data_IF_560808674586
#
_entry.id   IF_560808674586
#
_cell.length_a   1.000
_cell.length_b   1.000
_cell.length_c   1.000
_cell.angle_alpha   90.00
_cell.angle_beta   90.00
_cell.angle_gamma   90.00
#
_symmetry.space_group_name_H-M   'P 1'
#
loop_
_entity.id
_entity.type
_entity.pdbx_description
1 polymer ?
#
# COMPACT_ATOMS: atom_id res chain seq x y z
N UNK A 1 -7.73 12.24 -30.96
CA UNK A 1 -8.51 11.08 -31.39
C UNK A 1 -9.10 10.81 -30.32
N UNK A 2 -10.47 10.33 -30.16
CA UNK A 2 -11.19 9.79 -29.48
C UNK A 2 -11.07 8.30 -29.51
N UNK A 3 -10.89 7.50 -28.44
CA UNK A 3 -10.32 6.11 -28.45
C UNK A 3 -12.01 5.57 -29.05
N UNK A 4 -11.57 4.55 -29.40
CA UNK A 4 -13.28 3.64 -29.70
C UNK A 4 -13.19 2.70 -28.62
N UNK A 5 -12.71 2.55 -27.49
CA UNK A 5 -13.15 2.26 -26.57
C UNK A 5 -13.77 3.57 -25.00
N UNK A 6 -13.54 4.61 -25.31
CA UNK A 6 -14.34 5.79 -24.80
C UNK A 6 -15.57 5.47 -25.21
N UNK A 7 -15.88 5.34 -26.55
CA UNK A 7 -16.94 5.58 -27.56
C UNK A 7 -18.13 4.36 -26.83
N UNK A 8 -17.29 3.37 -26.73
CA UNK A 8 -18.03 1.88 -26.34
C UNK A 8 -18.52 1.89 -24.77
N UNK A 9 -17.15 2.70 -23.95
CA UNK A 9 -17.88 2.83 -21.98
C UNK A 9 -18.93 3.86 -22.09
N UNK A 10 -19.23 5.36 -23.15
CA UNK A 10 -20.34 6.19 -22.91
C UNK A 10 -21.19 5.56 -23.29
N UNK A 11 -21.06 4.36 -24.56
CA UNK A 11 -22.41 4.18 -24.81
C UNK A 11 -23.38 3.25 -24.24
N UNK A 12 -21.94 2.34 -23.31
CA UNK A 12 -23.12 1.42 -22.35
C UNK A 12 -23.30 2.20 -20.89
N UNK A 13 -22.75 3.18 -20.67
CA UNK A 13 -22.97 3.59 -19.39
C UNK A 13 -24.21 4.58 -19.60
N UNK A 14 -24.52 4.94 -20.80
CA UNK A 14 -25.81 5.71 -21.30
C UNK A 14 -27.02 4.78 -21.52
N UNK A 15 -26.59 3.32 -21.78
CA UNK A 15 -27.55 2.57 -21.56
C UNK A 15 -28.06 2.01 -20.02
N UNK A 16 -27.07 1.82 -19.52
CA UNK A 16 -27.45 1.43 -18.05
C UNK A 16 -28.25 2.42 -17.59
N UNK A 17 -28.04 3.63 -17.79
CA UNK A 17 -28.88 5.03 -17.17
C UNK A 17 -29.91 4.75 -17.97
N UNK A 18 -30.11 4.47 -19.15
CA UNK A 18 -31.66 4.44 -19.58
C UNK A 18 -32.53 3.16 -19.07
N UNK A 19 -31.86 2.09 -18.58
CA UNK A 19 -32.80 1.25 -17.87
C UNK A 19 -33.02 1.55 -16.71
N UNK A 20 -32.18 2.50 -15.82
CA UNK A 20 -32.54 2.68 -14.47
C UNK A 20 -31.22 1.98 -13.47
N UNK A 21 -30.50 1.41 -14.40
CA UNK A 21 -29.34 0.44 -13.60
C UNK A 21 -28.21 1.13 -12.50
N UNK A 22 -28.73 1.49 -11.40
CA UNK A 22 -27.71 2.15 -10.60
C UNK A 22 -26.65 1.09 -9.76
N UNK A 23 -25.44 0.88 -9.60
CA UNK A 23 -24.81 0.27 -8.70
C UNK A 23 -23.41 1.18 -8.26
N UNK A 24 -22.38 0.96 -7.93
CA UNK A 24 -21.38 1.59 -6.94
C UNK A 24 -20.35 1.65 -7.65
N UNK A 25 -20.17 0.42 -8.99
CA UNK A 25 -19.74 0.08 -9.96
C UNK A 25 -19.90 1.01 -11.28
N UNK A 26 -20.76 1.10 -11.41
CA UNK A 26 -21.50 2.14 -12.63
C UNK A 26 -21.08 3.42 -12.44
N UNK A 27 -21.01 3.88 -11.02
CA UNK A 27 -20.36 5.39 -10.43
C UNK A 27 -18.90 5.22 -10.73
N UNK A 28 -18.48 4.44 -10.25
CA UNK A 28 -16.63 4.15 -10.41
C UNK A 28 -16.28 4.24 -11.25
N UNK A 29 -17.28 3.42 -12.27
CA UNK A 29 -16.50 3.38 -14.30
C UNK A 29 -16.75 4.57 -14.76
N UNK A 30 -17.98 5.92 -14.42
CA UNK A 30 -18.44 7.27 -14.50
C UNK A 30 -16.99 7.97 -14.41
N UNK A 31 -16.73 7.72 -13.24
CA UNK A 31 -15.78 8.52 -12.44
C UNK A 31 -14.26 8.21 -13.27
N UNK A 32 -13.65 7.05 -13.63
CA UNK A 32 -12.68 7.21 -14.77
C UNK A 32 -13.13 7.86 -15.71
N UNK A 33 -14.12 7.54 -16.09
CA UNK A 33 -14.40 8.10 -17.61
C UNK A 33 -14.46 9.93 -17.49
N UNK A 34 -14.68 10.47 -16.58
CA UNK A 34 -14.57 11.83 -16.19
C UNK A 34 -13.23 12.29 -16.36
N UNK A 35 -12.16 11.46 -15.53
CA UNK A 35 -11.13 11.57 -15.48
C UNK A 35 -10.16 11.08 -16.97
N UNK A 36 -10.49 10.43 -18.00
CA UNK A 36 -10.46 9.88 -19.11
C UNK A 36 -10.40 11.75 -19.95
N UNK A 37 -12.07 12.18 -19.89
CA UNK A 37 -12.31 13.06 -20.78
C UNK A 37 -11.39 14.12 -19.92
N UNK A 38 -11.06 14.77 -18.81
CA UNK A 38 -10.13 15.49 -18.13
C UNK A 38 -8.82 15.54 -18.66
N UNK A 39 -8.53 14.32 -19.12
CA UNK A 39 -7.18 14.09 -18.92
C UNK A 39 -6.64 14.50 -20.25
N UNK A 40 -7.74 14.18 -21.07
CA UNK A 40 -7.56 14.53 -22.87
C UNK A 40 -8.51 16.00 -23.21
N UNK A 41 -8.61 16.78 -22.07
CA UNK A 41 -9.27 18.15 -22.24
C UNK A 41 -10.15 18.30 -22.51
N UNK A 42 -11.22 17.53 -22.96
CA UNK A 42 -12.47 17.38 -23.34
C UNK A 42 -13.58 18.03 -22.19
N UNK A 43 -13.28 19.13 -21.54
CA UNK A 43 -13.77 19.80 -20.30
C UNK A 43 -15.29 19.61 -20.48
N UNK A 44 -16.25 19.99 -21.38
CA UNK A 44 -17.17 20.21 -21.50
C UNK A 44 -18.20 18.52 -20.83
N UNK A 45 -17.29 17.64 -21.68
CA UNK A 45 -17.94 16.19 -21.55
C UNK A 45 -17.42 16.10 -20.08
N UNK A 46 -16.69 16.10 -19.77
CA UNK A 46 -16.05 15.67 -18.07
C UNK A 46 -16.83 16.82 -17.32
N UNK A 47 -17.80 17.73 -17.72
CA UNK A 47 -18.57 18.34 -16.62
C UNK A 47 -19.87 17.74 -16.80
N UNK A 48 -20.28 17.22 -17.52
CA UNK A 48 -21.98 16.64 -17.70
C UNK A 48 -21.64 15.44 -17.48
N UNK A 49 -20.58 14.65 -17.79
CA UNK A 49 -20.43 12.85 -16.88
C UNK A 49 -19.91 13.06 -15.70
N UNK A 50 -19.34 14.38 -14.64
CA UNK A 50 -19.40 14.65 -13.46
C UNK A 50 -20.77 14.78 -12.88
N UNK A 51 -21.21 16.15 -13.60
CA UNK A 51 -22.44 16.17 -12.95
C UNK A 51 -23.41 14.66 -12.65
N UNK A 52 -23.79 14.21 -13.68
CA UNK A 52 -24.72 13.20 -13.85
C UNK A 52 -24.15 12.10 -12.48
N UNK A 53 -22.99 11.88 -12.42
CA UNK A 53 -22.09 10.94 -11.52
C UNK A 53 -22.74 11.31 -10.21
N UNK A 54 -22.48 12.73 -10.21
CA UNK A 54 -22.67 13.68 -8.50
C UNK A 54 -24.18 13.30 -8.42
N UNK A 55 -25.16 13.37 -9.21
CA UNK A 55 -26.72 12.99 -8.97
C UNK A 55 -26.80 11.63 -8.41
N UNK A 56 -26.33 10.64 -9.63
CA UNK A 56 -26.40 9.21 -9.43
C UNK A 56 -26.08 8.89 -7.80
N UNK A 57 -24.21 9.36 -7.57
CA UNK A 57 -24.27 9.08 -6.64
C UNK A 57 -24.75 9.56 -4.80
N UNK A 58 -25.46 10.63 -5.51
CA UNK A 58 -26.51 11.41 -4.31
C UNK A 58 -27.65 10.19 -4.06
N UNK A 59 -28.44 10.26 -4.82
CA UNK A 59 -29.51 9.01 -5.57
C UNK A 59 -29.10 7.69 -4.18
N UNK A 60 -27.70 7.14 -4.06
CA UNK A 60 -27.68 6.18 -3.64
C UNK A 60 -26.81 6.54 -2.42
N UNK A 61 -26.97 7.71 -1.92
CA UNK A 61 -26.87 8.33 -0.25
C UNK A 61 -25.28 8.02 -0.51
N UNK A 62 -24.09 8.00 -1.37
CA UNK A 62 -22.68 7.67 -0.58
C UNK A 62 -22.07 8.39 -0.09
N UNK A 63 -22.98 9.84 0.18
CA UNK A 63 -22.50 10.77 1.04
C UNK A 63 -23.13 10.85 2.63
N UNK A 64 -23.86 9.57 2.50
CA UNK A 64 -23.64 9.09 3.71
C UNK A 64 -23.60 8.07 4.63
N UNK A 65 -23.45 7.88 6.19
CA UNK A 65 -22.86 6.40 6.29
C UNK A 65 -24.02 5.51 6.30
N UNK A 66 -23.69 4.44 6.34
CA UNK A 66 -24.29 3.10 5.82
C UNK A 66 -24.32 2.23 6.46
N UNK A 67 -25.23 1.39 6.43
CA UNK A 67 -25.17 0.11 7.80
C UNK A 67 -24.23 -1.30 6.77
N UNK A 68 -23.37 -0.95 5.44
CA UNK A 68 -22.98 -1.76 4.41
C UNK A 68 -21.45 -2.26 5.91
N UNK A 69 -21.29 -3.21 5.28
CA UNK A 69 -19.93 -4.18 5.54
C UNK A 69 -19.00 -3.37 5.51
N UNK A 70 -18.10 -3.11 6.46
CA UNK A 70 -16.78 -2.12 6.43
C UNK A 70 -16.17 -1.70 5.51
N UNK A 71 -15.83 -2.52 4.22
CA UNK A 71 -15.28 -2.66 3.23
C UNK A 71 -16.15 -2.35 2.14
N UNK A 72 -17.43 -2.68 2.01
CA UNK A 72 -18.38 -1.68 1.04
C UNK A 72 -18.59 -0.66 1.57
N UNK A 73 -18.50 0.01 2.79
CA UNK A 73 -18.37 1.02 3.40
C UNK A 73 -17.39 2.20 2.95
N UNK A 74 -16.53 1.73 3.51
CA UNK A 74 -14.78 2.43 2.79
C UNK A 74 -14.85 2.65 1.05
N UNK A 75 -15.28 1.53 0.33
CA UNK A 75 -15.68 1.79 -1.26
C UNK A 75 -16.47 3.22 -1.50
N UNK A 76 -17.44 2.87 -1.03
CA UNK A 76 -18.61 4.18 -0.95
C UNK A 76 -17.88 5.47 -0.69
N UNK A 77 -17.22 5.61 0.57
CA UNK A 77 -16.76 6.74 1.11
C UNK A 77 -15.85 7.19 0.10
N UNK A 78 -14.60 6.08 -0.32
CA UNK A 78 -14.06 6.35 -1.57
C UNK A 78 -14.56 7.28 -2.47
N UNK A 79 -15.20 6.77 -3.51
CA UNK A 79 -16.08 6.93 -4.01
C UNK A 79 -16.50 8.09 -4.49
N UNK A 80 -17.15 8.64 -2.99
CA UNK A 80 -17.74 9.95 -2.66
C UNK A 80 -16.76 10.87 -2.64
N UNK A 81 -15.47 10.74 -1.98
CA UNK A 81 -14.22 11.73 -2.03
C UNK A 81 -13.63 11.99 -3.31
N UNK A 82 -13.59 10.87 -3.95
CA UNK A 82 -12.86 11.13 -5.46
C UNK A 82 -13.83 12.23 -6.39
N UNK A 83 -15.15 11.60 -5.92
CA UNK A 83 -15.88 12.45 -7.01
C UNK A 83 -15.98 14.27 -6.79
N UNK A 84 -16.00 14.38 -5.42
CA UNK A 84 -15.98 15.63 -4.49
C UNK A 84 -14.33 16.49 -4.43
N UNK A 85 -13.35 15.62 -4.80
CA UNK A 85 -11.99 16.40 -5.57
C UNK A 85 -12.20 16.43 -6.63
N UNK A 86 -12.47 15.88 -8.17
CA UNK A 86 -12.64 15.60 -9.28
C UNK A 86 -13.72 17.06 -9.40
N UNK A 87 -14.76 17.65 -8.75
CA UNK A 87 -15.77 18.49 -9.07
C UNK A 87 -15.16 20.23 -8.60
N UNK A 88 -14.17 20.03 -7.51
CA UNK A 88 -13.54 20.85 -7.38
C UNK A 88 -12.17 20.98 -8.15
N UNK A 89 -11.18 19.81 -8.72
CA UNK A 89 -10.48 20.23 -10.03
C UNK A 89 -10.77 21.20 -11.26
N UNK A 90 -12.04 20.38 -11.95
CA UNK A 90 -13.02 20.61 -12.99
C UNK A 90 -12.81 21.88 -13.30
N UNK A 91 -13.85 22.46 -11.69
CA UNK A 91 -14.03 23.88 -11.38
C UNK A 91 -12.96 24.59 -11.75
N UNK A 92 -12.11 24.53 -10.99
CA UNK A 92 -10.90 25.40 -11.02
C UNK A 92 -10.16 25.20 -12.45
N UNK A 93 -10.39 24.18 -13.04
CA UNK A 93 -9.73 23.87 -14.36
C UNK A 93 -10.52 25.22 -15.62
N UNK A 94 -11.96 24.83 -15.08
CA UNK A 94 -12.75 25.04 -16.29
C UNK A 94 -12.97 26.87 -15.99
N UNK A 95 -12.76 27.24 -14.66
CA UNK A 95 -13.10 28.55 -14.45
C UNK A 95 -14.69 28.69 -13.75
N UNK A 96 -15.51 27.79 -13.86
CA UNK A 96 -16.47 27.81 -13.51
C UNK A 96 -17.11 27.11 -11.72
N UNK A 97 -17.51 28.32 -11.11
CA UNK A 97 -17.67 28.07 -9.59
C UNK A 97 -18.81 26.41 -8.92
N UNK A 98 -19.71 27.05 -10.22
CA UNK A 98 -20.39 25.57 -10.08
C UNK A 98 -20.90 24.38 -9.92
N UNK A 99 -19.86 24.46 -8.24
CA UNK A 99 -20.08 22.70 -8.15
C UNK A 99 -20.88 21.87 -8.14
N UNK A 100 -21.49 20.20 -8.96
CA UNK A 100 -21.96 19.92 -8.82
C UNK A 100 -22.14 18.84 -7.28
N UNK A 101 -21.17 18.98 -6.33
CA UNK A 101 -20.96 18.41 -4.89
C UNK A 101 -21.61 19.41 -3.81
N UNK A 102 -21.90 18.81 -2.74
CA UNK A 102 -21.88 19.73 -1.56
C UNK A 102 -20.61 20.06 -0.71
N UNK A 103 -20.39 20.59 0.00
CA UNK A 103 -19.24 21.07 0.57
C UNK A 103 -19.33 20.41 1.80
N UNK A 104 -17.91 20.01 2.04
CA UNK A 104 -17.51 18.93 3.38
C UNK A 104 -18.30 19.48 4.19
N UNK A 105 -18.80 18.57 5.30
CA UNK A 105 -19.13 18.94 6.79
C UNK A 105 -18.23 18.53 7.80
N UNK A 106 -17.88 19.40 8.80
CA UNK A 106 -17.14 18.31 9.84
C UNK A 106 -17.69 17.05 10.26
N UNK A 107 -18.74 16.29 10.22
CA UNK A 107 -18.80 14.96 10.05
C UNK A 107 -18.43 14.22 9.29
N UNK A 108 -18.47 14.90 8.50
CA UNK A 108 -17.67 13.86 7.46
C UNK A 108 -16.66 12.80 7.54
N UNK A 109 -17.03 11.74 7.49
CA UNK A 109 -15.59 10.95 7.66
C UNK A 109 -14.37 11.11 6.73
N UNK A 110 -13.62 10.78 6.53
CA UNK A 110 -12.52 10.75 5.41
C UNK A 110 -12.35 9.09 4.99
N UNK A 111 -11.82 8.99 4.07
CA UNK A 111 -11.52 7.73 3.17
C UNK A 111 -10.21 7.69 4.81
N UNK A 112 -10.19 6.23 4.91
CA UNK A 112 -9.14 5.55 5.41
C UNK A 112 -7.70 5.93 4.60
N UNK A 113 -6.59 6.43 5.07
CA UNK A 113 -5.42 6.58 4.52
C UNK A 113 -5.20 5.03 4.52
N UNK A 114 -4.71 4.84 3.07
CA UNK A 114 -4.46 3.57 2.91
C UNK A 114 -2.51 3.35 3.74
N UNK A 115 -2.23 4.35 4.11
CA UNK A 115 -0.98 4.07 5.18
C UNK A 115 -1.18 4.70 6.62
N UNK A 116 -2.79 4.58 6.76
CA UNK A 116 -2.45 4.75 8.61
C UNK A 116 -2.24 3.74 9.69
N UNK A 117 -2.45 2.30 8.93
CA UNK A 117 -2.77 1.28 9.51
C UNK A 117 -0.98 1.02 9.81
N UNK A 118 -0.43 1.45 8.30
CA UNK A 118 0.85 1.10 8.13
C UNK A 118 2.14 2.04 9.45
N UNK A 119 1.39 3.04 9.04
CA UNK A 119 2.04 4.17 10.22
C UNK A 119 1.52 3.96 11.83
N UNK A 120 0.52 3.14 12.42
CA UNK A 120 0.13 2.87 13.36
C UNK A 120 1.03 1.85 13.62
N UNK A 121 0.92 0.66 12.67
CA UNK A 121 2.28 -0.15 13.12
C UNK A 121 3.58 0.00 13.53
N UNK A 122 3.84 1.14 12.40
CA UNK A 122 5.51 1.45 12.37
C UNK A 122 5.49 2.15 13.58
N UNK A 123 4.25 2.90 14.51
CA UNK A 123 4.43 3.82 15.10
C UNK A 123 4.72 2.91 16.52
N UNK A 124 3.99 1.58 16.64
CA UNK A 124 3.88 1.18 17.55
C UNK A 124 5.44 0.30 18.02
N UNK A 125 6.07 -0.52 16.75
CA UNK A 125 7.50 -0.35 16.60
C UNK A 125 8.46 0.10 17.09
N UNK A 126 8.54 1.56 16.62
CA UNK A 126 9.15 2.64 17.03
C UNK A 126 8.80 2.98 18.50
N UNK A 127 8.12 3.10 19.25
CA UNK A 127 7.02 2.86 20.79
C UNK A 127 8.24 2.12 21.16
N UNK A 128 7.60 0.65 20.61
CA UNK A 128 8.19 -0.55 21.94
C UNK A 128 9.99 -0.45 21.52
N UNK A 129 10.78 0.04 21.00
CA UNK A 129 12.32 0.27 21.06
C UNK A 129 12.42 1.13 21.39
N UNK A 130 11.78 2.62 21.39
CA UNK A 130 12.42 4.07 21.91
C UNK A 130 11.54 4.48 23.20
N UNK A 131 10.65 3.62 23.90
CA UNK A 131 9.93 3.94 24.87
C UNK A 131 9.68 2.52 25.23
N UNK A 132 10.78 1.25 26.04
CA UNK A 132 10.08 0.44 26.45
C UNK A 132 9.38 0.34 27.96
N UNK A 133 8.26 -0.72 28.33
CA UNK A 133 7.57 -1.04 29.00
C UNK A 133 8.49 -1.60 29.95
N UNK A 134 8.27 -1.22 31.02
CA UNK A 134 9.21 -1.91 32.46
C UNK A 134 8.76 -3.37 32.76
N UNK A 135 7.65 -3.92 32.27
CA UNK A 135 6.95 -5.22 32.05
C UNK A 135 8.34 -5.84 30.75
N UNK A 136 9.05 -6.76 31.06
CA UNK A 136 10.30 -7.64 30.56
C UNK A 136 8.94 -8.66 29.66
N UNK A 137 8.08 -9.14 30.36
CA UNK A 137 7.11 -10.29 29.95
C UNK A 137 6.25 -9.57 28.50
N UNK A 138 5.25 -8.68 28.93
CA UNK A 138 4.99 -8.08 28.42
C UNK A 138 5.68 -7.17 26.98
N UNK A 139 6.69 -6.67 27.13
CA UNK A 139 7.67 -6.52 26.13
C UNK A 139 8.12 -7.72 25.14
N UNK A 140 8.34 -8.73 26.03
CA UNK A 140 8.39 -9.99 24.73
C UNK A 140 7.50 -10.23 23.87
N UNK A 141 6.05 -10.09 24.84
CA UNK A 141 5.06 -10.43 24.20
C UNK A 141 4.14 -9.82 23.01
N UNK A 142 4.89 -8.24 22.93
CA UNK A 142 4.63 -7.06 22.00
C UNK A 142 5.39 -7.37 21.11
N UNK A 143 6.79 -7.89 21.01
CA UNK A 143 7.65 -7.98 19.95
C UNK A 143 7.08 -8.98 18.97
N UNK A 144 6.74 -10.27 19.87
CA UNK A 144 5.96 -11.38 19.14
C UNK A 144 4.92 -10.99 18.18
N UNK A 145 3.94 -10.43 19.18
CA UNK A 145 2.77 -9.95 18.21
C UNK A 145 3.34 -9.01 17.04
N UNK A 146 3.81 -7.99 17.16
CA UNK A 146 4.18 -7.01 16.60
C UNK A 146 4.86 -7.65 15.06
N UNK A 147 5.91 -8.39 15.53
CA UNK A 147 6.55 -9.61 14.17
C UNK A 147 5.44 -10.27 13.44
N UNK A 148 4.98 -11.38 13.92
CA UNK A 148 3.79 -12.03 13.51
C UNK A 148 3.04 -10.93 12.63
N UNK A 149 2.20 -9.79 13.10
CA UNK A 149 1.62 -9.18 12.11
C UNK A 149 2.51 -8.59 11.27
N UNK A 150 3.31 -8.09 11.11
CA UNK A 150 4.29 -7.67 10.09
C UNK A 150 4.70 -8.72 8.92
N UNK A 151 4.72 -10.28 9.43
CA UNK A 151 5.19 -10.94 9.23
C UNK A 151 3.97 -11.53 7.60
N UNK A 152 2.62 -11.66 8.38
CA UNK A 152 1.58 -11.68 7.59
C UNK A 152 0.94 -10.62 6.45
N UNK A 153 1.56 -9.91 7.05
CA UNK A 153 1.36 -8.88 5.59
C UNK A 153 1.88 -8.18 4.80
N UNK A 154 3.55 -8.98 4.73
CA UNK A 154 4.62 -9.05 3.96
C UNK A 154 4.11 -9.66 2.62
N UNK A 155 3.46 -10.93 2.65
CA UNK A 155 3.21 -11.58 1.03
C UNK A 155 2.19 -10.84 0.36
N UNK A 156 0.74 -9.92 1.35
CA UNK A 156 0.00 -9.90 0.55
C UNK A 156 0.54 -7.92 0.00
N UNK A 157 1.21 -7.23 0.94
CA UNK A 157 1.80 -6.45 0.03
C UNK A 157 3.02 -6.36 -1.10
N UNK A 158 3.53 -8.09 -1.31
CA UNK A 158 4.21 -8.25 -2.02
C UNK A 158 3.42 -8.43 -3.63
N UNK A 159 2.50 -8.94 -3.42
CA UNK A 159 1.35 -8.95 -4.68
C UNK A 159 1.03 -7.62 -5.06
N UNK A 160 0.72 -6.63 -4.01
CA UNK A 160 -0.20 -5.26 -4.43
C UNK A 160 0.95 -4.62 -5.22
N UNK A 161 2.25 -4.44 -4.50
CA UNK A 161 3.76 -4.10 -5.12
C UNK A 161 3.84 -4.34 -6.27
N UNK A 162 4.24 -5.68 -6.55
CA UNK A 162 3.89 -6.17 -7.94
C UNK A 162 3.00 -5.46 -8.96
N UNK A 163 1.43 -5.24 -8.79
CA UNK A 163 0.60 -5.06 -9.54
C UNK A 163 0.35 -3.95 -9.49
N UNK A 164 1.10 -2.67 -8.81
CA UNK A 164 0.68 -1.18 -8.66
C UNK A 164 1.61 -0.53 -8.28
N UNK A 165 2.89 -0.99 -8.30
CA UNK A 165 4.04 0.15 -7.78
C UNK A 165 4.03 0.98 -6.81
N UNK A 166 3.16 1.46 -6.18
CA UNK A 166 2.87 2.31 -4.87
C UNK A 166 3.02 2.03 -3.73
N UNK A 167 3.47 0.60 -2.93
CA UNK A 167 3.26 0.57 -1.84
C UNK A 167 4.57 0.65 -1.37
N UNK A 168 5.77 1.09 -1.43
CA UNK A 168 7.20 0.96 -1.56
C UNK A 168 7.94 1.51 -0.12
N UNK A 169 6.60 2.00 0.07
CA UNK A 169 7.19 2.47 1.75
C UNK A 169 6.51 1.36 2.94
N UNK A 170 5.55 0.93 2.74
CA UNK A 170 4.51 0.10 3.40
C UNK A 170 5.26 -1.11 3.52
N UNK A 171 5.52 -1.61 2.26
CA UNK A 171 6.89 -2.97 2.55
C UNK A 171 8.09 -2.44 3.09
N UNK A 172 8.88 -1.58 2.83
CA UNK A 172 9.47 -0.58 3.19
C UNK A 172 10.04 -1.08 4.94
N UNK A 173 8.65 -0.90 5.40
CA UNK A 173 8.35 -0.60 6.77
C UNK A 173 8.09 -2.26 7.37
N UNK A 174 7.89 -3.12 6.49
CA UNK A 174 7.43 -4.61 7.07
C UNK A 174 8.54 -5.41 7.02
N UNK A 175 9.37 -5.08 5.97
CA UNK A 175 10.78 -5.73 6.11
C UNK A 175 11.85 -5.00 6.89
N UNK A 176 12.24 -4.05 7.38
CA UNK A 176 12.87 -3.11 7.79
C UNK A 176 12.66 -3.38 9.44
N UNK A 177 11.33 -3.42 9.96
CA UNK A 177 11.21 -3.50 11.45
C UNK A 177 11.44 -4.60 11.65
N UNK A 178 11.19 -6.17 11.14
CA UNK A 178 11.58 -7.42 12.10
C UNK A 178 12.88 -7.09 12.07
N UNK A 179 13.55 -6.21 11.10
CA UNK A 179 15.43 -6.83 11.98
C UNK A 179 15.39 -5.68 12.89
N UNK A 180 14.88 -4.60 13.10
CA UNK A 180 15.30 -3.92 13.72
C UNK A 180 14.73 -4.09 15.51
N UNK A 181 14.05 -4.97 15.25
CA UNK A 181 12.98 -5.50 16.83
C UNK A 181 14.24 -6.32 16.94
N UNK A 182 14.48 -7.64 16.08
CA UNK A 182 15.58 -8.52 16.59
C UNK A 182 16.82 -7.80 16.65
N UNK A 183 17.28 -6.49 15.87
CA UNK A 183 18.58 -5.98 17.04
C UNK A 183 18.09 -6.07 18.33
N UNK A 184 17.06 -5.14 18.65
CA UNK A 184 16.96 -4.49 20.09
C UNK A 184 16.26 -5.62 20.88
N UNK A 185 16.10 -7.37 20.57
CA UNK A 185 15.81 -7.88 21.07
C UNK A 185 17.20 -8.76 21.51
N UNK A 186 17.95 -8.91 20.83
CA UNK A 186 19.76 -8.84 20.82
C UNK A 186 20.32 -8.31 21.75
N UNK A 187 19.90 -6.47 21.56
CA UNK A 187 20.85 -6.09 22.60
C UNK A 187 20.47 -5.66 24.03
N UNK A 188 19.00 -6.29 24.55
CA UNK A 188 18.68 -6.92 25.68
C UNK A 188 19.00 -8.33 26.31
N UNK A 189 19.82 -8.78 25.45
CA UNK A 189 19.74 -10.46 26.00
C UNK A 189 21.04 -10.19 26.02
N UNK A 190 21.52 -11.05 27.15
CA UNK A 190 22.64 -11.67 27.79
C UNK A 190 23.87 -12.23 26.52
N UNK A 191 24.60 -12.40 25.87
CA UNK A 191 25.51 -13.08 25.42
C UNK A 191 25.58 -14.04 24.29
N UNK A 192 24.42 -15.09 24.82
CA UNK A 192 24.09 -15.68 23.54
C UNK A 192 22.94 -15.38 22.90
N UNK A 193 22.19 -13.87 22.77
CA UNK A 193 21.10 -13.41 22.06
C UNK A 193 20.92 -13.17 20.85
N UNK A 194 22.35 -13.12 20.38
CA UNK A 194 22.68 -12.65 19.11
C UNK A 194 22.86 -14.09 18.39
N UNK A 195 23.12 -14.82 18.79
CA UNK A 195 22.95 -16.20 17.31
C UNK A 195 21.74 -17.07 17.31
N UNK A 196 21.06 -16.49 18.41
CA UNK A 196 19.39 -16.83 18.31
C UNK A 196 18.69 -15.42 17.58
N UNK A 197 18.75 -14.12 17.47
CA UNK A 197 18.47 -13.11 17.06
C UNK A 197 18.86 -13.29 14.98
N UNK A 198 20.01 -14.02 14.96
CA UNK A 198 20.73 -14.27 13.57
C UNK A 198 19.98 -15.32 13.30
N UNK A 199 19.92 -16.25 14.03
CA UNK A 199 18.82 -17.64 13.22
C UNK A 199 17.34 -16.94 13.29
N UNK A 200 16.81 -16.28 13.89
CA UNK A 200 15.42 -15.70 13.48
C UNK A 200 15.41 -14.76 12.25
N UNK A 201 16.33 -13.76 12.29
CA UNK A 201 16.41 -13.17 11.13
C UNK A 201 17.11 -13.84 9.65
N UNK A 202 17.29 -15.30 9.71
CA UNK A 202 17.42 -16.07 8.52
C UNK A 202 16.45 -15.90 7.45
N UNK A 203 15.27 -16.39 7.96
CA UNK A 203 13.64 -17.21 6.63
C UNK A 203 13.91 -15.70 6.42
N UNK A 204 13.73 -14.57 6.90
CA UNK A 204 13.40 -12.99 6.29
C UNK A 204 14.74 -12.16 5.35
N UNK A 205 15.88 -12.84 6.14
CA UNK A 205 16.66 -12.48 4.55
C UNK A 205 16.45 -13.19 3.51
N UNK A 206 16.49 -14.97 3.29
CA UNK A 206 16.20 -15.56 2.50
C UNK A 206 14.74 -14.95 1.85
N UNK A 207 13.81 -14.98 1.98
CA UNK A 207 12.67 -13.83 1.87
C UNK A 207 12.59 -12.52 0.98
N UNK A 208 13.38 -11.52 1.25
CA UNK A 208 13.38 -10.71 0.52
C UNK A 208 15.10 -11.06 -0.63
N UNK A 209 15.38 -11.52 -0.39
CA UNK A 209 16.54 -11.76 -1.45
C UNK A 209 15.48 -12.49 -2.72
N UNK A 210 14.50 -13.63 -2.29
CA UNK A 210 13.58 -14.07 -3.76
C UNK A 210 12.71 -12.99 -4.07
N UNK A 211 12.45 -12.02 -2.83
CA UNK A 211 11.63 -10.83 -3.62
C UNK A 211 12.68 -9.79 -4.36
N UNK A 212 13.51 -9.49 -4.54
CA UNK A 212 14.67 -9.11 -5.34
C UNK A 212 14.62 -9.38 -6.38
N UNK A 213 14.80 -10.83 -6.45
CA UNK A 213 14.96 -11.18 -7.47
C UNK A 213 13.41 -11.28 -8.24
N UNK A 214 12.21 -11.44 -8.25
CA UNK A 214 11.36 -11.28 -8.59
C UNK A 214 10.96 -9.54 -9.20
N UNK A 215 11.11 -8.85 -8.32
CA UNK A 215 11.24 -7.04 -8.62
C UNK A 215 11.81 -6.76 -9.65
N UNK A 216 13.33 -7.11 -10.08
CA UNK A 216 13.82 -6.27 -10.26
C UNK A 216 14.73 -7.34 -11.51
N UNK A 217 14.44 -8.47 -11.67
CA UNK A 217 14.94 -9.24 -12.50
C UNK A 217 16.40 -9.65 -13.03
N UNK A 218 16.93 -8.48 -13.89
CA UNK A 218 18.21 -8.45 -14.42
C UNK A 218 18.29 -6.93 -14.00
N UNK A 219 19.35 -6.13 -13.19
CA UNK A 219 19.23 -5.33 -12.90
C UNK A 219 19.42 -3.82 -13.74
N UNK A 220 19.14 -3.87 -15.18
CA UNK A 220 18.78 -2.53 -16.20
C UNK A 220 17.13 -1.97 -15.94
N UNK A 221 16.48 -2.95 -15.14
CA UNK A 221 15.05 -2.39 -15.05
C UNK A 221 14.74 -1.12 -14.09
N UNK A 222 15.76 -0.68 -13.05
CA UNK A 222 14.92 -0.40 -12.20
C UNK A 222 15.23 1.20 -12.79
N UNK A 223 14.14 1.81 -11.75
CA UNK A 223 14.17 3.27 -12.24
C UNK A 223 14.05 3.72 -11.23
N UNK A 224 15.25 4.30 -10.70
CA UNK A 224 15.76 5.03 -8.76
C UNK A 224 15.09 6.36 -9.01
N UNK A 225 14.14 6.88 -9.55
CA UNK A 225 13.13 8.10 -9.85
C UNK A 225 11.93 7.75 -9.24
N UNK A 226 11.64 6.37 -9.09
CA UNK A 226 10.45 6.29 -8.18
C UNK A 226 10.59 4.87 -6.95
N UNK A 227 11.80 4.11 -6.91
CA UNK A 227 12.32 3.85 -6.19
C UNK A 227 12.35 4.16 -4.58
N UNK A 228 11.33 3.13 -3.56
CA UNK A 228 11.61 3.95 -1.81
C UNK A 228 13.16 3.38 -1.75
N UNK A 229 13.44 4.52 -0.74
CA UNK A 229 15.08 4.42 -0.36
C UNK A 229 15.12 2.92 0.66
N UNK A 230 13.81 2.02 1.25
CA UNK A 230 13.63 1.62 2.25
C UNK A 230 14.38 0.16 1.82
N UNK A 231 14.16 -0.11 0.19
CA UNK A 231 14.22 -1.35 -0.72
C UNK A 231 15.50 -2.00 -0.94
N UNK A 232 16.24 -1.01 -0.79
CA UNK A 232 17.84 -0.75 -1.01
C UNK A 232 18.16 -1.37 0.63
N UNK A 233 17.85 -0.82 1.44
CA UNK A 233 17.99 -0.77 2.59
C UNK A 233 17.56 -2.19 3.33
N UNK A 234 16.67 -2.53 3.09
CA UNK A 234 16.44 -4.12 2.95
C UNK A 234 17.08 -4.88 2.65
N UNK A 235 17.52 -5.01 1.40
CA UNK A 235 18.38 -5.69 0.97
C UNK A 235 19.50 -5.54 1.25
N UNK A 236 20.33 -4.60 1.29
CA UNK A 236 21.53 -4.32 2.60
C UNK A 236 21.51 -5.07 3.85
N UNK A 237 20.43 -5.10 4.80
CA UNK A 237 19.93 -5.62 5.77
C UNK A 237 19.98 -7.18 5.86
N UNK A 238 19.06 -7.65 4.87
CA UNK A 238 19.21 -9.04 4.14
C UNK A 238 20.58 -9.65 4.01
N UNK A 239 21.41 -9.20 2.83
CA UNK A 239 22.95 -9.16 2.60
C UNK A 239 24.11 -9.44 4.30
N UNK A 240 23.70 -8.56 4.90
CA UNK A 240 24.75 -8.61 5.96
C UNK A 240 23.95 -9.89 7.02
N UNK A 241 23.21 -9.74 6.89
CA UNK A 241 22.30 -10.69 7.62
C UNK A 241 23.08 -12.64 7.12
N UNK A 242 22.95 -12.68 5.76
CA UNK A 242 23.57 -13.85 5.28
C UNK A 242 25.17 -13.64 5.52
N UNK A 243 25.51 -12.42 5.23
CA UNK A 243 27.28 -12.56 5.19
C UNK A 243 27.51 -13.49 6.74
N UNK A 244 26.70 -12.31 8.10
CA UNK A 244 27.09 -13.26 9.13
C UNK A 244 26.61 -14.40 9.23
N UNK A 245 25.82 -14.94 9.12
CA UNK A 245 25.67 -16.30 9.06
C UNK A 245 26.85 -17.66 8.18
N UNK A 246 27.04 -16.79 6.59
CA UNK A 246 28.01 -17.48 6.55
C UNK A 246 29.13 -17.61 6.90
N UNK A 247 29.54 -16.49 7.58
CA UNK A 247 30.79 -16.38 8.68
C UNK A 247 31.12 -16.88 9.49
N UNK A 248 29.78 -17.23 10.34
CA UNK A 248 29.71 -18.11 11.46
C UNK A 248 29.59 -19.35 11.04
N UNK A 249 28.73 -20.23 9.68
CA UNK A 249 28.76 -21.50 8.97
C UNK A 249 30.58 -21.76 8.47
N UNK A 250 31.43 -20.93 8.19
CA UNK A 250 32.89 -21.31 7.58
C UNK A 250 33.70 -21.29 9.43
N UNK A 251 33.54 -20.65 10.34
CA UNK A 251 33.80 -20.94 11.91
C UNK A 251 33.65 -22.35 12.20
N UNK A 252 32.17 -22.89 11.57
CA UNK A 252 31.62 -24.12 12.12
C UNK A 252 32.27 -24.90 11.36
N UNK A 253 32.40 -24.90 10.60
CA UNK A 253 33.18 -26.45 9.03
C UNK A 253 32.31 -26.98 8.37
N UNK A 254 31.24 -26.53 8.49
CA UNK A 254 29.37 -27.00 7.70
C UNK A 254 30.15 -26.59 6.10
N UNK A 255 30.42 -27.41 4.98
CA UNK A 255 30.56 -26.92 3.51
C UNK A 255 29.30 -26.79 3.06
N UNK A 256 28.91 -26.33 1.95
CA UNK A 256 28.28 -25.87 0.83
C UNK A 256 26.85 -27.10 1.04
N UNK A 257 25.69 -26.03 0.81
CA UNK A 257 24.73 -26.31 0.21
C UNK A 257 23.70 -25.15 -0.14
N UNK A 258 23.42 -23.69 0.65
CA UNK A 258 22.46 -22.75 0.45
C UNK A 258 23.17 -21.39 -0.32
N UNK A 259 24.59 -20.85 0.04
CA UNK A 259 25.00 -19.47 -0.73
C UNK A 259 25.32 -19.02 -1.41
N UNK A 260 25.18 -20.73 -2.60
CA UNK A 260 26.21 -20.31 -3.73
C UNK A 260 24.76 -19.79 -4.89
N UNK A 261 23.70 -20.07 -4.12
CA UNK A 261 22.23 -19.61 -5.36
C UNK A 261 21.72 -17.99 -5.24
N UNK A 262 22.38 -17.26 -4.19
CA UNK A 262 22.15 -15.86 -4.19
C UNK A 262 23.28 -14.88 -4.55
N UNK A 263 24.71 -15.49 -4.89
CA UNK A 263 25.02 -14.04 -5.01
C UNK A 263 25.72 -14.88 -6.64
N UNK A 264 25.41 -15.48 -7.72
CA UNK A 264 25.94 -15.70 -9.18
C UNK A 264 24.55 -15.28 -10.16
N UNK A 265 23.60 -14.82 -9.93
CA UNK A 265 22.92 -14.28 -10.76
C UNK A 265 22.68 -12.42 -10.20
#
# INVERSE_FOLDING_TARGET
MQSTLYANVKSTLGLLEALNYQSLEVVQSRLLCVFYEMGHGILPAASISLATCAKVARSMNLHKRSATPAVLEEERKRTWWMLLNLDRFLSVISGDPMLCTRDPNIDDTYPIDDGLWLQDLAGKVIRHIFDPTPDAAFQEQEAVQLERTLMALMPLLVEEELQFGNYCSAFGICTNAPFVLHDSMGRNGTGGSNDRALDAMEPLSIRITQFSLRLFGTGQDLNYGTFSPYVPLSLYQAAVVQLRLWKRSERSGAYWALTAKVLTV
#
